data_IF_990882983605
#
_entry.id   IF_990882983605
#
_cell.length_a   1.000
_cell.length_b   1.000
_cell.length_c   1.000
_cell.angle_alpha   90.00
_cell.angle_beta   90.00
_cell.angle_gamma   90.00
#
_symmetry.space_group_name_H-M   'P 1'
#
loop_
_entity.id
_entity.type
_entity.pdbx_description
1 polymer ?
#
# COMPACT_ATOMS: atom_id res chain seq x y z
N UNK A 1 7.27 -18.02 -17.31
CA UNK A 1 6.87 -18.93 -15.77
C UNK A 1 5.22 -18.33 -16.16
N UNK A 2 4.05 -18.92 -15.68
CA UNK A 2 3.21 -18.68 -15.77
C UNK A 2 2.77 -18.11 -13.81
N UNK A 3 1.71 -17.54 -13.10
CA UNK A 3 1.46 -17.40 -11.99
C UNK A 3 0.49 -18.72 -12.17
N UNK A 4 1.40 -18.90 -10.51
CA UNK A 4 0.39 -20.51 -9.95
C UNK A 4 -0.91 -20.16 -10.07
N UNK A 5 -1.83 -21.41 -10.37
CA UNK A 5 -3.32 -21.05 -10.50
C UNK A 5 -3.75 -20.96 -8.88
N UNK A 6 -4.82 -19.94 -8.68
CA UNK A 6 -5.30 -20.27 -7.26
C UNK A 6 -6.69 -21.15 -7.35
N UNK A 7 -7.34 -21.68 -6.63
CA UNK A 7 -7.72 -22.60 -5.91
C UNK A 7 -8.89 -21.13 -5.29
N UNK A 8 -10.41 -21.13 -5.89
CA UNK A 8 -11.79 -20.50 -5.46
C UNK A 8 -12.25 -21.38 -4.69
N UNK A 9 -12.82 -20.85 -4.13
CA UNK A 9 -13.77 -21.62 -3.30
C UNK A 9 -15.27 -20.53 -2.77
N UNK A 10 -16.27 -21.33 -3.43
CA UNK A 10 -16.99 -19.71 -2.95
C UNK A 10 -17.89 -20.50 -1.27
N UNK A 11 -17.74 -19.70 -0.57
CA UNK A 11 -18.31 -20.24 1.07
C UNK A 11 -19.23 -19.29 1.33
N UNK A 12 -20.02 -19.63 2.11
CA UNK A 12 -21.48 -19.38 2.89
C UNK A 12 -21.33 -17.40 2.98
N UNK A 13 -22.80 -17.24 2.85
CA UNK A 13 -22.69 -15.55 3.18
C UNK A 13 -22.08 -14.57 1.93
N UNK A 14 -21.51 -15.02 0.97
CA UNK A 14 -21.24 -14.48 -0.45
C UNK A 14 -19.51 -14.45 -0.32
N UNK A 15 -18.88 -14.76 1.09
CA UNK A 15 -16.99 -15.14 0.96
C UNK A 15 -16.72 -15.88 0.18
N UNK A 16 -15.56 -15.30 -0.52
CA UNK A 16 -14.37 -16.05 -1.26
C UNK A 16 -13.35 -16.51 -0.63
N UNK A 17 -13.03 -17.70 -0.79
CA UNK A 17 -11.71 -18.61 -0.57
C UNK A 17 -10.66 -18.19 -1.42
N UNK A 18 -9.55 -17.98 -1.49
CA UNK A 18 -8.23 -18.40 -2.43
C UNK A 18 -7.09 -18.84 -2.07
N UNK A 19 -6.81 -20.44 -2.31
CA UNK A 19 -5.76 -20.83 -2.04
C UNK A 19 -4.71 -21.02 -2.67
N UNK A 20 -3.58 -21.11 -2.18
CA UNK A 20 -2.17 -21.76 -3.08
C UNK A 20 -1.59 -22.27 -2.11
N UNK A 21 -1.62 -23.69 -2.51
CA UNK A 21 -1.43 -25.00 -1.64
C UNK A 21 0.23 -25.22 -1.91
N UNK A 22 1.42 -25.33 -1.36
CA UNK A 22 2.29 -25.30 -1.01
C UNK A 22 2.84 -26.35 0.26
N UNK A 23 3.11 -27.79 0.14
CA UNK A 23 3.78 -28.49 1.21
C UNK A 23 5.30 -28.31 1.56
N UNK A 24 5.78 -27.82 0.75
CA UNK A 24 7.54 -27.70 1.16
C UNK A 24 8.07 -27.31 2.42
N UNK A 25 6.98 -26.76 3.04
CA UNK A 25 7.31 -26.19 4.87
C UNK A 25 5.60 -26.51 5.76
N UNK A 26 5.66 -26.88 7.11
CA UNK A 26 4.60 -27.10 7.29
C UNK A 26 3.84 -25.67 8.47
N UNK A 27 4.29 -24.65 7.67
CA UNK A 27 3.52 -23.54 7.60
C UNK A 27 2.20 -22.91 6.91
N UNK A 28 1.26 -22.18 7.54
CA UNK A 28 0.19 -21.51 6.74
C UNK A 28 0.11 -20.25 6.88
N UNK A 29 -0.38 -19.55 5.56
CA UNK A 29 -0.60 -18.39 6.12
C UNK A 29 -1.95 -18.29 5.88
N UNK A 30 -2.81 -17.28 6.30
CA UNK A 30 -4.20 -16.85 6.49
C UNK A 30 -4.64 -15.22 6.68
N UNK A 31 -4.78 -14.75 5.49
CA UNK A 31 -5.01 -13.48 4.99
C UNK A 31 -6.80 -13.16 4.90
N UNK A 32 -7.41 -12.25 5.88
CA UNK A 32 -8.99 -12.21 5.83
C UNK A 32 -8.28 -9.93 5.20
N UNK A 33 -8.88 -10.30 4.03
CA UNK A 33 -9.18 -8.87 3.49
C UNK A 33 -10.06 -8.50 3.16
N UNK A 34 -10.68 -7.15 4.10
CA UNK A 34 -11.53 -6.34 3.17
C UNK A 34 -11.41 -5.30 2.25
N UNK A 35 -12.70 -4.88 1.75
CA UNK A 35 -12.43 -3.85 0.79
C UNK A 35 -12.73 -2.57 0.51
N UNK A 36 -11.78 -1.97 2.91
CA UNK A 36 -12.65 -0.85 2.88
C UNK A 36 -10.78 -0.65 3.40
N UNK A 37 -10.29 0.85 3.43
CA UNK A 37 -9.37 1.09 4.02
C UNK A 37 -9.91 2.37 4.76
N UNK A 38 -8.18 3.30 4.48
CA UNK A 38 -8.52 4.63 5.74
C UNK A 38 -9.51 5.20 5.01
N UNK A 39 -9.97 5.20 3.75
CA UNK A 39 -10.36 6.06 2.83
C UNK A 39 -12.20 6.01 3.09
N UNK A 40 -12.55 4.86 3.18
CA UNK A 40 -13.58 4.06 3.58
C UNK A 40 -14.45 4.38 4.55
N UNK A 41 -14.06 4.44 5.64
CA UNK A 41 -14.02 5.01 6.78
C UNK A 41 -14.57 6.30 7.44
N UNK A 42 -15.31 6.73 8.72
CA UNK A 42 -15.86 8.00 8.61
C UNK A 42 -14.25 8.51 9.57
N UNK A 43 -13.67 7.27 10.08
CA UNK A 43 -12.86 7.89 11.04
C UNK A 43 -11.29 7.38 11.04
N UNK A 44 -10.05 7.85 10.74
CA UNK A 44 -8.86 6.64 10.20
C UNK A 44 -8.50 6.44 11.04
N UNK A 45 -8.30 7.29 11.84
CA UNK A 45 -7.76 7.22 13.53
C UNK A 45 -8.37 5.84 14.31
N UNK A 46 -9.92 6.07 13.82
CA UNK A 46 -11.01 4.95 14.95
C UNK A 46 -10.01 3.37 14.35
N UNK A 47 -10.08 3.45 12.95
CA UNK A 47 -10.00 2.28 11.98
C UNK A 47 -7.84 1.75 12.70
N UNK A 48 -7.05 2.58 12.44
CA UNK A 48 -5.60 2.57 13.35
C UNK A 48 -5.23 2.43 14.48
N UNK A 49 -6.57 2.81 15.12
CA UNK A 49 -6.67 1.93 16.85
C UNK A 49 -7.57 0.34 16.75
N UNK A 50 -8.60 0.04 15.79
CA UNK A 50 -9.17 -0.78 15.92
C UNK A 50 -8.58 -1.49 15.74
N UNK A 51 -8.03 -2.42 14.76
CA UNK A 51 -7.56 -2.88 14.36
C UNK A 51 -6.33 -3.63 15.36
N UNK A 52 -4.91 -2.98 15.64
CA UNK A 52 -4.34 -3.59 16.80
C UNK A 52 -4.93 -3.75 18.03
N UNK A 53 -6.03 -3.12 18.43
CA UNK A 53 -7.18 -3.20 19.86
C UNK A 53 -7.57 -5.09 19.60
N UNK A 54 -7.96 -5.18 18.74
CA UNK A 54 -8.46 -6.94 18.53
C UNK A 54 -7.61 -7.64 19.23
N UNK A 55 -6.86 -7.82 19.35
CA UNK A 55 -5.83 -9.00 19.99
C UNK A 55 -5.10 -8.31 21.30
N UNK A 56 -5.73 -7.21 21.85
CA UNK A 56 -5.34 -5.99 23.13
C UNK A 56 -6.24 -7.09 24.53
N UNK A 57 -7.36 -8.35 24.04
CA UNK A 57 -8.31 -8.76 24.97
C UNK A 57 -9.63 -9.33 24.23
N UNK A 58 -9.96 -10.13 24.66
CA UNK A 58 -11.50 -10.94 24.31
C UNK A 58 -12.60 -10.81 25.39
N UNK A 59 -14.05 -11.44 25.30
CA UNK A 59 -14.70 -11.71 26.39
C UNK A 59 -14.28 -12.41 27.26
N UNK A 60 -13.41 -13.09 26.63
CA UNK A 60 -12.81 -14.91 27.58
C UNK A 60 -11.53 -14.48 27.62
N UNK A 61 -10.58 -13.66 27.23
CA UNK A 61 -9.17 -13.47 27.51
C UNK A 61 -8.30 -12.48 27.65
N UNK A 62 -7.33 -12.14 28.47
CA UNK A 62 -6.54 -11.01 28.26
C UNK A 62 -5.56 -11.13 27.05
N UNK A 63 -5.39 -9.44 26.72
CA UNK A 63 -4.24 -9.60 25.50
C UNK A 63 -2.73 -10.19 25.96
N UNK A 64 -2.67 -10.71 27.28
CA UNK A 64 -1.24 -11.30 27.69
C UNK A 64 -1.43 -12.79 27.37
N UNK A 65 -2.61 -13.24 27.49
CA UNK A 65 -3.13 -14.69 27.78
C UNK A 65 -2.85 -15.15 25.89
N UNK A 66 -3.58 -14.37 25.26
CA UNK A 66 -3.63 -14.38 23.97
C UNK A 66 -2.15 -14.27 23.20
N UNK A 67 -1.36 -13.41 23.39
CA UNK A 67 0.32 -12.88 23.10
C UNK A 67 0.74 -14.39 23.66
N UNK A 68 0.56 -14.89 24.91
CA UNK A 68 1.35 -16.15 25.14
C UNK A 68 1.12 -17.02 24.68
N UNK A 69 -0.34 -17.24 23.96
CA UNK A 69 -0.79 -18.71 23.64
C UNK A 69 -0.15 -18.26 21.83
N UNK A 70 -0.40 -17.15 21.56
CA UNK A 70 0.24 -17.04 19.33
C UNK A 70 1.57 -17.35 19.75
N UNK A 71 2.55 -16.77 20.80
CA UNK A 71 4.12 -16.55 21.01
C UNK A 71 4.60 -18.48 21.32
N UNK A 72 3.81 -18.83 22.63
CA UNK A 72 3.66 -20.51 22.33
C UNK A 72 3.93 -21.21 21.58
N UNK A 73 3.06 -21.30 20.36
CA UNK A 73 2.76 -22.43 19.60
C UNK A 73 3.04 -21.72 18.19
N UNK A 74 4.29 -20.54 18.20
CA UNK A 74 4.96 -20.14 16.95
C UNK A 74 4.05 -19.60 15.85
N UNK A 75 2.81 -18.91 16.05
CA UNK A 75 2.05 -18.18 15.73
C UNK A 75 2.20 -16.65 15.61
N UNK A 76 1.50 -16.06 14.79
CA UNK A 76 2.22 -14.49 14.58
C UNK A 76 1.13 -13.72 14.26
N UNK A 77 0.89 -12.46 14.22
CA UNK A 77 -0.33 -11.77 13.55
C UNK A 77 0.11 -10.37 13.53
N UNK A 78 -0.03 -9.81 12.13
CA UNK A 78 -0.43 -8.76 11.76
C UNK A 78 -1.22 -8.08 10.77
N UNK A 79 -1.42 -6.54 11.40
CA UNK A 79 -2.59 -5.87 10.31
C UNK A 79 -1.88 -4.90 9.61
N UNK A 80 -2.59 -4.79 8.30
CA UNK A 80 -2.04 -3.52 7.39
C UNK A 80 -3.17 -2.60 6.77
N UNK A 81 -3.17 -1.58 7.22
CA UNK A 81 -4.35 -0.97 6.63
C UNK A 81 -3.76 -0.10 5.40
N UNK A 82 -4.24 0.09 4.25
CA UNK A 82 -4.59 0.09 2.82
C UNK A 82 -5.59 1.58 2.47
N UNK A 83 -4.95 2.28 1.85
CA UNK A 83 -6.29 3.36 1.04
C UNK A 83 -7.70 2.52 1.27
N UNK A 84 -7.74 1.87 0.61
CA UNK A 84 -9.03 0.60 0.20
C UNK A 84 -9.44 -0.37 0.83
N UNK A 85 -8.35 -0.87 1.34
CA UNK A 85 -8.09 -2.30 2.27
C UNK A 85 -7.07 -2.49 3.47
N UNK A 86 -8.03 -3.37 4.20
CA UNK A 86 -7.63 -3.95 5.26
C UNK A 86 -7.59 -4.97 5.54
N UNK A 87 -6.20 -5.64 6.31
CA UNK A 87 -5.77 -7.20 5.75
C UNK A 87 -5.31 -7.36 7.41
N UNK A 88 -5.68 -8.56 8.01
CA UNK A 88 -5.59 -9.17 8.98
C UNK A 88 -4.81 -10.54 8.67
N UNK A 89 -3.53 -10.26 8.32
CA UNK A 89 -2.39 -12.02 8.13
C UNK A 89 -1.83 -12.56 9.76
N UNK A 90 -2.77 -13.91 9.54
CA UNK A 90 -2.04 -14.74 10.54
C UNK A 90 -0.51 -15.81 9.68
N UNK A 91 0.23 -16.14 10.55
CA UNK A 91 1.32 -17.26 10.11
C UNK A 91 0.90 -18.30 11.14
N UNK A 92 0.90 -19.56 11.05
CA UNK A 92 1.41 -20.48 12.26
C UNK A 92 1.68 -22.24 11.58
N UNK A 93 2.19 -22.13 12.70
CA UNK A 93 2.48 -24.18 11.99
C UNK A 93 1.07 -24.96 12.38
N UNK A 94 0.80 -25.67 10.93
CA UNK A 94 -0.33 -26.28 10.82
C UNK A 94 -0.46 -27.41 11.96
N UNK A 95 0.82 -27.51 12.87
CA UNK A 95 0.75 -28.70 14.23
C UNK A 95 -0.32 -28.36 15.27
N UNK A 96 -0.35 -26.56 15.37
CA UNK A 96 -0.76 -25.96 16.53
C UNK A 96 -2.55 -25.35 15.62
N UNK A 97 -2.43 -25.68 14.61
CA UNK A 97 -3.43 -24.83 14.00
C UNK A 97 -5.14 -25.32 14.49
N UNK A 98 -5.30 -26.33 15.56
CA UNK A 98 -6.78 -26.91 15.92
C UNK A 98 -6.88 -25.58 17.38
N UNK A 99 -5.37 -24.97 17.89
CA UNK A 99 -5.72 -24.43 18.97
C UNK A 99 -5.54 -22.76 18.27
N UNK A 100 -5.40 -22.19 17.13
CA UNK A 100 -5.20 -21.11 16.55
C UNK A 100 -6.21 -20.44 16.41
N UNK A 101 -6.61 -21.44 15.58
CA UNK A 101 -8.20 -21.29 14.78
C UNK A 101 -9.05 -20.72 15.84
N UNK A 102 -9.78 -21.14 16.93
CA UNK A 102 -10.74 -20.98 17.87
C UNK A 102 -10.25 -19.45 17.87
N UNK A 103 -9.07 -19.03 18.65
CA UNK A 103 -8.61 -17.66 19.22
C UNK A 103 -8.52 -16.96 18.11
N UNK A 104 -8.17 -17.10 16.75
CA UNK A 104 -8.43 -16.57 15.85
C UNK A 104 -9.77 -15.60 15.65
N UNK A 105 -10.74 -16.95 15.95
CA UNK A 105 -12.45 -16.83 15.78
C UNK A 105 -12.94 -15.30 16.74
N UNK A 106 -12.30 -15.92 18.10
CA UNK A 106 -12.26 -15.59 19.39
C UNK A 106 -11.81 -13.59 19.15
N UNK A 107 -10.78 -13.62 18.93
CA UNK A 107 -10.05 -12.30 18.67
C UNK A 107 -11.28 -11.66 17.60
N UNK A 108 -11.35 -12.29 16.25
CA UNK A 108 -12.43 -11.11 15.94
C UNK A 108 -13.59 -10.98 15.93
N UNK A 109 -14.96 -11.95 16.60
CA UNK A 109 -15.76 -12.00 16.97
C UNK A 109 -16.08 -11.08 17.92
N UNK A 110 -15.24 -11.33 18.92
CA UNK A 110 -15.64 -10.92 20.81
C UNK A 110 -14.93 -9.85 21.09
N UNK A 111 -13.95 -8.84 20.40
CA UNK A 111 -13.19 -8.26 21.33
C UNK A 111 -13.69 -7.31 22.17
N UNK A 112 -12.98 -7.37 23.51
CA UNK A 112 -13.05 -6.91 24.78
C UNK A 112 -12.97 -4.94 24.57
N UNK A 113 -12.08 -4.59 23.75
CA UNK A 113 -11.48 -3.50 23.82
C UNK A 113 -11.20 -3.13 24.73
N UNK A 114 -10.35 -2.92 25.96
CA UNK A 114 -9.91 -2.99 27.51
C UNK A 114 -9.58 -1.22 27.22
N UNK A 115 -10.26 -0.46 28.75
CA UNK A 115 -9.78 0.34 28.41
C UNK A 115 -8.77 1.36 28.45
N UNK A 116 -7.96 0.30 29.30
CA UNK A 116 -6.84 0.77 29.57
C UNK A 116 -5.47 0.09 28.72
N UNK A 117 -5.71 -1.09 27.99
CA UNK A 117 -5.10 -1.29 26.38
C UNK A 117 -5.11 -0.50 25.52
N UNK A 118 -6.22 0.58 25.59
CA UNK A 118 -6.73 1.32 24.30
C UNK A 118 -5.62 2.47 24.94
N UNK A 119 -5.92 3.18 26.16
CA UNK A 119 -4.84 3.99 26.49
C UNK A 119 -3.51 3.86 26.12
N UNK A 120 -2.92 2.99 26.57
CA UNK A 120 -1.61 2.43 26.42
C UNK A 120 -1.34 2.40 24.95
N UNK A 121 -2.23 2.03 24.28
CA UNK A 121 -2.40 1.82 22.51
C UNK A 121 -2.28 3.38 21.75
N UNK A 122 -3.31 4.13 22.47
CA UNK A 122 -3.21 5.47 21.77
C UNK A 122 -2.38 6.65 22.31
N UNK A 123 -1.61 6.30 23.27
CA UNK A 123 -0.30 7.11 23.97
C UNK A 123 0.46 7.05 22.61
N UNK A 124 1.22 5.18 22.61
CA UNK A 124 2.13 4.76 21.65
C UNK A 124 1.99 5.14 20.23
N UNK A 125 0.44 5.24 19.79
CA UNK A 125 0.29 6.06 18.71
C UNK A 125 0.35 7.52 18.53
N UNK A 126 -0.02 8.10 19.16
CA UNK A 126 0.51 9.64 19.47
C UNK A 126 1.46 9.73 19.11
N UNK A 127 2.66 9.08 20.42
CA UNK A 127 4.08 9.04 20.52
C UNK A 127 4.79 8.91 18.79
N UNK A 128 4.46 8.28 18.12
CA UNK A 128 4.54 7.40 17.03
C UNK A 128 4.38 8.23 15.72
N UNK A 129 3.05 9.00 16.04
CA UNK A 129 2.68 10.37 14.62
C UNK A 129 3.51 11.66 15.55
N UNK A 130 3.44 12.01 16.39
CA UNK A 130 4.51 13.11 16.21
C UNK A 130 6.24 12.62 16.03
N UNK A 131 6.87 11.92 16.21
CA UNK A 131 7.97 11.44 15.48
C UNK A 131 7.80 11.63 14.05
N UNK A 132 6.61 10.95 13.82
CA UNK A 132 6.57 11.04 11.94
C UNK A 132 6.19 12.53 11.50
N UNK A 133 5.63 12.93 12.36
CA UNK A 133 5.53 14.57 11.61
C UNK A 133 6.77 15.59 11.76
N UNK A 134 7.94 15.10 12.74
CA UNK A 134 8.99 15.52 12.04
C UNK A 134 10.11 14.93 11.18
N UNK A 135 9.72 13.98 10.09
CA UNK A 135 10.07 13.28 9.05
C UNK A 135 9.78 14.13 7.88
N UNK A 136 10.81 15.13 7.16
CA UNK A 136 10.63 15.66 5.82
C UNK A 136 10.34 14.92 4.57
N UNK A 137 10.27 13.46 4.63
CA UNK A 137 9.76 12.73 3.78
C UNK A 137 7.86 12.54 4.05
N UNK A 138 7.27 11.93 5.20
CA UNK A 138 6.10 12.05 5.71
C UNK A 138 5.46 13.17 5.39
N UNK A 139 6.00 14.41 5.85
CA UNK A 139 5.35 15.53 5.54
C UNK A 139 5.34 16.47 4.16
N UNK A 140 6.19 15.88 3.32
CA UNK A 140 6.13 16.04 1.58
C UNK A 140 5.45 14.87 1.11
N UNK A 141 4.90 13.85 1.32
CA UNK A 141 3.75 12.75 1.51
C UNK A 141 2.53 13.17 1.37
N UNK A 142 2.49 13.74 2.79
CA UNK A 142 0.99 14.49 3.17
C UNK A 142 0.98 15.65 2.38
N UNK A 143 1.48 16.40 2.06
CA UNK A 143 1.82 17.67 1.20
C UNK A 143 1.38 17.06 -0.40
N UNK A 144 1.82 16.14 -0.59
CA UNK A 144 1.64 15.51 -2.02
C UNK A 144 0.01 15.04 -1.77
N UNK A 145 -0.40 14.43 -1.17
CA UNK A 145 -1.75 13.91 -1.36
C UNK A 145 -2.55 14.93 -1.13
N UNK A 146 -2.54 15.76 -0.04
CA UNK A 146 -3.60 17.18 -0.41
C UNK A 146 -3.78 17.63 -1.38
N UNK A 147 -2.36 18.05 -2.15
CA UNK A 147 -2.47 18.48 -3.96
C UNK A 147 -3.12 17.80 -4.44
N UNK A 148 -3.20 16.84 -4.43
CA UNK A 148 -3.56 15.52 -5.61
C UNK A 148 -5.10 15.85 -5.35
N UNK A 149 -5.57 15.63 -4.33
CA UNK A 149 -6.88 14.63 -3.65
C UNK A 149 -7.28 15.71 -2.99
N UNK A 150 -6.67 17.22 -2.94
CA UNK A 150 -7.61 18.28 -2.23
C UNK A 150 -7.64 17.97 -0.76
N UNK A 151 -7.78 19.34 0.44
CA UNK A 151 -7.79 19.54 1.62
C UNK A 151 -9.02 19.09 2.03
N UNK A 152 -9.12 17.46 2.90
CA UNK A 152 -10.38 17.22 3.81
C UNK A 152 -11.14 15.90 2.74
N UNK A 153 -10.57 15.48 1.64
CA UNK A 153 -11.16 14.87 0.66
C UNK A 153 -10.78 13.36 1.75
N UNK A 154 -11.38 12.04 1.55
CA UNK A 154 -10.83 10.99 2.22
C UNK A 154 -9.62 10.31 1.40
N UNK A 155 -9.37 10.39 0.57
CA UNK A 155 -7.76 9.95 -0.07
C UNK A 155 -6.88 10.58 0.33
N UNK A 156 -7.12 11.81 1.18
CA UNK A 156 -5.82 12.67 1.67
C UNK A 156 -6.02 12.43 2.65
N UNK A 157 -7.09 11.95 3.58
CA UNK A 157 -6.99 11.66 5.01
C UNK A 157 -5.86 11.22 5.77
N UNK A 158 -4.66 11.43 6.78
CA UNK A 158 -4.16 11.08 7.49
C UNK A 158 -4.97 10.97 9.06
N UNK A 159 -4.09 9.85 10.31
CA UNK A 159 -4.11 9.70 11.29
C UNK A 159 -2.97 11.25 11.91
N UNK A 160 -4.03 11.44 13.07
CA UNK A 160 -3.42 12.69 13.83
C UNK A 160 -3.33 12.51 15.45
N UNK A 161 -2.47 13.08 15.95
CA UNK A 161 -2.38 12.92 17.33
C UNK A 161 -3.86 13.34 18.16
N UNK A 162 -4.40 14.72 17.72
CA UNK A 162 -5.70 15.06 17.87
C UNK A 162 -6.84 14.10 17.47
N UNK A 163 -6.65 13.42 16.15
CA UNK A 163 -7.37 12.39 15.94
C UNK A 163 -7.81 11.61 16.75
N UNK A 164 -6.47 10.86 17.51
CA UNK A 164 -6.46 9.55 18.01
C UNK A 164 -6.90 9.70 19.65
N UNK A 165 -7.02 10.90 20.34
CA UNK A 165 -7.39 11.27 21.68
C UNK A 165 -9.18 11.72 21.61
N UNK A 166 -9.40 11.85 20.35
CA UNK A 166 -10.99 12.21 20.29
C UNK A 166 -11.94 10.87 19.93
N UNK A 167 -11.13 9.81 19.57
CA UNK A 167 -11.57 8.56 19.30
C UNK A 167 -12.24 7.55 20.69
N UNK A 168 -13.50 7.50 20.66
CA UNK A 168 -14.17 6.84 21.47
C UNK A 168 -14.23 5.11 22.12
N UNK A 169 -14.16 4.72 23.02
CA UNK A 169 -14.51 3.22 22.86
C UNK A 169 -15.35 2.76 21.86
N UNK A 170 -16.63 3.12 22.27
CA UNK A 170 -17.73 3.07 21.28
C UNK A 170 -17.62 3.64 19.76
N UNK A 171 -16.86 4.12 19.42
CA UNK A 171 -16.97 4.13 18.01
C UNK A 171 -15.76 3.11 17.76
N UNK A 172 -15.10 2.35 18.12
CA UNK A 172 -14.43 1.22 18.09
C UNK A 172 -15.20 0.01 18.03
N UNK A 173 -16.10 -0.02 18.83
CA UNK A 173 -17.16 -1.34 18.83
C UNK A 173 -18.19 -0.98 17.61
N UNK A 174 -18.55 0.29 17.37
CA UNK A 174 -19.28 0.43 15.96
C UNK A 174 -18.30 0.11 14.92
N UNK A 175 -17.16 0.86 14.81
CA UNK A 175 -16.82 -0.07 13.29
C UNK A 175 -16.18 -1.23 13.35
N UNK A 176 -15.93 -2.26 14.49
CA UNK A 176 -15.75 -3.50 14.43
C UNK A 176 -16.75 -4.35 14.02
N UNK A 177 -17.89 -3.88 14.39
CA UNK A 177 -19.45 -4.16 13.96
C UNK A 177 -19.66 -3.69 12.21
N UNK A 178 -19.18 -2.81 11.69
CA UNK A 178 -19.69 -1.85 10.70
C UNK A 178 -18.83 -3.04 9.40
N UNK A 179 -16.79 -3.63 9.74
CA UNK A 179 -16.33 -3.39 9.21
C UNK A 179 -16.09 -4.70 9.65
N UNK A 180 -15.59 -5.50 10.48
CA UNK A 180 -15.49 -6.97 10.69
C UNK A 180 -16.76 -7.68 10.60
N UNK A 181 -17.34 -7.25 11.52
CA UNK A 181 -18.89 -8.64 11.57
C UNK A 181 -19.88 -8.14 10.32
N UNK A 182 -19.68 -7.11 9.56
CA UNK A 182 -20.71 -6.82 8.24
C UNK A 182 -20.28 -6.71 7.11
N UNK A 183 -18.60 -6.28 6.79
CA UNK A 183 -18.62 -6.14 5.73
C UNK A 183 -17.80 -7.51 5.01
N UNK A 184 -17.96 -7.73 3.76
CA UNK A 184 -17.50 -8.76 3.39
C UNK A 184 -16.03 -8.82 3.00
N UNK A 185 -15.43 -9.51 3.57
CA UNK A 185 -14.02 -10.10 3.10
C UNK A 185 -13.39 -11.23 2.04
N UNK A 186 -12.37 -10.97 1.83
CA UNK A 186 -11.78 -12.25 0.84
C UNK A 186 -10.79 -12.95 1.70
N UNK A 187 -10.94 -14.67 1.84
CA UNK A 187 -9.96 -15.05 2.88
C UNK A 187 -8.87 -15.81 1.90
N UNK A 188 -7.55 -15.41 1.89
CA UNK A 188 -6.33 -15.89 1.44
C UNK A 188 -5.92 -17.00 1.91
N UNK A 189 -5.43 -17.97 1.44
CA UNK A 189 -4.95 -18.88 2.27
C UNK A 189 -3.25 -19.38 1.52
N UNK A 190 -2.52 -19.67 2.34
CA UNK A 190 -1.33 -19.78 1.62
C UNK A 190 -0.18 -20.66 2.30
N UNK A 191 0.99 -21.62 1.74
CA UNK A 191 1.52 -22.63 1.93
C UNK A 191 0.96 -24.03 2.34
N UNK A 192 1.07 -24.78 3.42
CA UNK A 192 0.71 -26.13 3.82
C UNK A 192 -0.92 -26.11 4.04
N UNK A 193 -1.48 -25.69 2.86
CA UNK A 193 -3.30 -25.52 3.24
C UNK A 193 -3.56 -27.14 2.60
N UNK A 194 -3.87 -27.72 3.92
CA UNK A 194 -4.56 -29.32 3.70
C UNK A 194 -5.98 -29.23 3.85
N UNK A 195 -6.28 -30.44 3.51
CA UNK A 195 -8.26 -30.06 3.40
C UNK A 195 -8.52 -29.85 4.92
N UNK A 196 -7.68 -30.32 6.18
CA UNK A 196 -7.92 -29.87 7.93
C UNK A 196 -7.99 -28.46 7.57
N UNK A 197 -6.56 -27.31 7.58
CA UNK A 197 -6.49 -26.27 7.86
C UNK A 197 -7.43 -25.34 6.82
N UNK A 198 -7.88 -25.65 5.28
CA UNK A 198 -8.56 -24.92 4.34
C UNK A 198 -10.44 -25.11 5.31
N UNK A 199 -10.78 -26.49 6.17
CA UNK A 199 -11.91 -26.17 6.81
C UNK A 199 -12.02 -25.79 7.76
N UNK A 200 -11.19 -25.69 9.04
CA UNK A 200 -11.08 -24.74 10.11
C UNK A 200 -11.15 -23.57 9.91
N UNK A 201 -10.27 -22.96 8.41
CA UNK A 201 -10.70 -21.66 8.02
C UNK A 201 -11.95 -21.38 7.60
N UNK A 202 -12.68 -22.13 6.57
CA UNK A 202 -13.76 -22.21 6.24
C UNK A 202 -14.85 -21.95 7.47
N UNK A 203 -14.57 -23.20 8.16
CA UNK A 203 -15.87 -23.01 9.89
C UNK A 203 -15.61 -21.79 10.24
N UNK A 204 -14.49 -21.03 10.64
CA UNK A 204 -14.06 -19.79 11.37
C UNK A 204 -14.81 -18.36 10.41
N UNK A 205 -14.86 -18.98 9.14
CA UNK A 205 -15.77 -17.93 7.88
C UNK A 205 -16.56 -17.72 8.28
N UNK A 206 -17.56 -18.90 8.39
CA UNK A 206 -19.19 -19.66 8.46
C UNK A 206 -19.73 -18.52 9.85
N UNK A 207 -18.71 -18.68 10.92
CA UNK A 207 -19.42 -17.72 12.05
C UNK A 207 -19.38 -16.33 11.97
N UNK A 208 -19.11 -15.91 10.93
CA UNK A 208 -19.11 -14.21 10.44
C UNK A 208 -20.46 -13.89 10.31
N UNK A 209 -21.33 -14.63 10.25
CA UNK A 209 -22.80 -14.35 9.67
C UNK A 209 -22.95 -13.57 8.41
N UNK A 210 -24.03 -13.43 7.49
CA UNK A 210 -24.42 -12.33 6.71
C UNK A 210 -24.11 -10.82 6.91
N UNK A 211 -23.64 -10.31 5.84
CA UNK A 211 -23.41 -9.13 5.57
C UNK A 211 -24.77 -8.23 6.19
N UNK A 212 -24.80 -6.99 6.59
CA UNK A 212 -25.92 -5.94 7.35
C UNK A 212 -25.59 -4.98 6.18
N UNK A 213 -26.76 -4.66 6.57
CA UNK A 213 -26.83 -3.01 6.05
C UNK A 213 -26.22 -2.01 6.72
N UNK A 214 -25.43 -2.11 7.37
CA UNK A 214 -24.65 -1.39 8.16
C UNK A 214 -22.88 -1.70 7.82
N UNK A 215 -22.95 -2.78 6.43
CA UNK A 215 -21.65 -2.74 5.69
C UNK A 215 -21.00 -1.56 5.51
N UNK A 216 -19.64 -1.77 5.90
CA UNK A 216 -19.26 -0.28 4.76
C UNK A 216 -18.82 -0.63 3.11
N UNK A 217 -18.73 0.32 2.50
CA UNK A 217 -18.60 0.19 0.90
C UNK A 217 -17.07 1.19 0.76
N UNK A 218 -16.70 0.54 0.14
CA UNK A 218 -15.36 1.52 -1.00
C UNK A 218 -15.90 2.77 -1.67
N UNK A 219 -15.17 3.73 -0.97
CA UNK A 219 -15.64 5.28 -1.80
C UNK A 219 -14.86 4.98 -2.71
N UNK A 220 -15.59 5.81 -3.71
CA UNK A 220 -15.09 5.88 -5.46
C UNK A 220 -13.94 7.11 -5.06
N UNK A 221 -12.96 6.88 -5.31
CA UNK A 221 -11.77 8.23 -5.17
C UNK A 221 -12.46 9.00 -6.69
N UNK A 222 -12.49 9.89 -7.08
CA UNK A 222 -12.55 10.48 -7.97
C UNK A 222 -11.18 11.16 -8.74
N UNK A 223 -10.81 10.51 -10.09
CA UNK A 223 -9.75 11.28 -10.46
C UNK A 223 -9.33 12.63 -10.41
N UNK A 224 -7.99 12.73 -9.85
CA UNK A 224 -7.39 13.95 -9.29
C UNK A 224 -7.78 14.78 -10.85
N UNK A 225 -8.60 15.91 -10.88
CA UNK A 225 -8.51 16.92 -11.92
C UNK A 225 -7.51 18.19 -12.17
N UNK A 226 -6.22 17.45 -12.22
CA UNK A 226 -5.26 18.90 -12.43
C UNK A 226 -5.05 19.46 -13.13
N UNK A 227 -5.23 20.44 -13.38
CA UNK A 227 -5.26 21.33 -14.52
C UNK A 227 -4.03 22.19 -15.09
N UNK A 228 -3.37 22.19 -13.77
CA UNK A 228 -1.85 23.09 -13.73
C UNK A 228 -0.85 22.44 -12.99
N UNK A 229 -0.04 22.72 -13.38
CA UNK A 229 1.70 21.85 -12.26
C UNK A 229 1.10 22.70 -10.92
N UNK A 230 1.33 22.60 -9.59
CA UNK A 230 1.32 23.37 -8.79
C UNK A 230 2.75 22.59 -7.67
N UNK A 231 3.49 23.55 -6.93
CA UNK A 231 4.25 23.25 -5.83
C UNK A 231 4.27 24.12 -5.05
N UNK A 232 4.48 23.25 -4.01
CA UNK A 232 4.47 23.77 -2.43
C UNK A 232 5.43 23.34 -1.61
N UNK A 233 5.46 23.51 -0.52
CA UNK A 233 6.60 23.61 0.78
C UNK A 233 6.64 23.61 2.15
N UNK A 234 6.42 22.73 2.73
CA UNK A 234 6.27 22.60 3.84
C UNK A 234 7.74 22.86 5.08
N UNK A 235 8.17 24.37 5.36
CA UNK A 235 9.20 24.71 6.30
C UNK A 235 9.61 23.92 7.45
N UNK A 236 10.99 23.18 7.07
CA UNK A 236 10.82 22.43 8.85
C UNK A 236 12.57 23.09 9.21
N UNK A 237 12.45 23.57 9.67
CA UNK A 237 13.67 25.23 10.25
C UNK A 237 15.14 24.72 10.40
N UNK A 238 15.21 23.43 11.10
CA UNK A 238 15.95 22.59 11.27
C UNK A 238 16.36 21.47 10.35
N UNK A 239 15.79 20.97 9.46
CA UNK A 239 16.05 19.94 8.41
C UNK A 239 17.07 20.02 7.66
N UNK A 240 18.42 19.35 7.97
CA UNK A 240 19.54 19.52 6.66
C UNK A 240 19.18 18.86 5.54
N UNK A 241 18.08 18.25 5.07
CA UNK A 241 17.79 17.66 3.92
C UNK A 241 16.36 18.41 3.27
N UNK A 242 15.67 18.12 2.39
CA UNK A 242 14.69 18.16 1.64
C UNK A 242 14.40 17.38 0.95
N UNK A 243 12.91 16.51 1.36
CA UNK A 243 12.05 15.86 1.13
C UNK A 243 11.76 16.75 -0.14
N UNK A 244 11.74 15.98 -1.69
CA UNK A 244 11.25 16.11 -2.59
C UNK A 244 10.43 14.94 -3.15
N UNK A 245 8.79 15.08 -3.75
CA UNK A 245 7.76 14.50 -3.86
C UNK A 245 6.85 15.13 -5.29
N UNK A 246 7.36 14.41 -6.11
CA UNK A 246 6.90 14.59 -7.58
C UNK A 246 5.48 14.00 -7.71
N UNK A 247 4.07 14.40 -7.84
CA UNK A 247 3.03 13.24 -8.12
C UNK A 247 2.45 13.36 -9.27
N UNK A 248 2.21 12.81 -10.19
CA UNK A 248 1.71 13.01 -11.47
C UNK A 248 0.40 12.47 -11.41
N UNK A 249 -0.72 12.57 -11.53
CA UNK A 249 -1.92 11.80 -11.67
C UNK A 249 -1.69 11.45 -13.11
N UNK A 250 -2.32 10.03 -13.54
CA UNK A 250 -2.53 8.98 -14.68
C UNK A 250 -3.52 8.26 -14.65
N UNK A 251 -3.32 6.91 -15.66
CA UNK A 251 -4.46 6.11 -15.74
C UNK A 251 -4.07 5.14 -15.00
N UNK A 252 -6.07 4.47 -14.68
CA UNK A 252 -5.62 3.50 -13.48
C UNK A 252 -5.97 2.21 -14.62
N UNK A 253 -5.65 1.11 -14.05
CA UNK A 253 -5.32 -0.55 -14.47
C UNK A 253 -6.25 -0.93 -15.55
N UNK A 254 -7.51 -0.32 -15.75
CA UNK A 254 -8.20 -0.83 -16.78
C UNK A 254 -7.64 -0.02 -18.07
N UNK A 255 -6.58 0.76 -18.17
CA UNK A 255 -6.86 1.49 -19.51
C UNK A 255 -5.36 0.91 -20.26
N UNK A 256 -5.68 0.73 -21.79
CA UNK A 256 -4.55 -0.20 -22.56
C UNK A 256 -3.09 -0.13 -22.39
N UNK A 257 -2.98 1.14 -21.96
CA UNK A 257 -1.66 1.67 -22.02
C UNK A 257 -1.16 1.83 -20.46
N UNK A 258 -1.62 0.91 -19.34
CA UNK A 258 -0.87 0.74 -18.01
C UNK A 258 0.02 0.23 -17.55
N UNK A 259 0.11 -1.07 -18.42
CA UNK A 259 1.19 -1.94 -18.17
C UNK A 259 2.51 -1.12 -18.68
N UNK A 260 2.38 -0.83 -20.13
CA UNK A 260 3.58 0.12 -20.91
C UNK A 260 3.99 0.87 -20.35
N UNK A 261 2.87 2.00 -19.38
CA UNK A 261 3.52 3.24 -19.09
C UNK A 261 3.71 2.65 -17.73
N UNK A 262 3.90 1.26 -16.94
CA UNK A 262 4.67 0.68 -15.42
C UNK A 262 5.80 0.60 -15.95
N UNK A 263 6.26 -0.24 -17.33
CA UNK A 263 7.67 0.03 -17.65
C UNK A 263 8.22 1.55 -18.21
N UNK A 264 7.61 2.20 -18.21
CA UNK A 264 8.29 3.15 -18.40
C UNK A 264 8.44 3.97 -17.47
N UNK A 265 7.85 4.04 -16.24
CA UNK A 265 8.19 4.56 -15.45
C UNK A 265 9.06 3.82 -14.44
N UNK A 266 9.29 2.37 -14.42
CA UNK A 266 10.16 1.54 -14.28
C UNK A 266 11.79 1.75 -14.82
N UNK A 267 11.52 1.83 -16.17
CA UNK A 267 13.01 2.50 -16.93
C UNK A 267 13.65 4.25 -16.34
N UNK A 268 12.64 4.92 -15.92
CA UNK A 268 12.83 6.35 -15.12
C UNK A 268 13.68 6.26 -14.34
N UNK A 269 12.56 5.01 -13.39
CA UNK A 269 13.30 5.50 -12.16
C UNK A 269 12.72 4.36 -11.26
N UNK A 270 12.57 3.25 -11.20
CA UNK A 270 12.61 1.68 -10.99
C UNK A 270 13.08 1.30 -10.74
N UNK A 271 14.63 1.21 -10.81
CA UNK A 271 15.65 -0.15 -10.50
C UNK A 271 17.03 1.00 -9.86
N UNK A 272 18.30 0.04 -9.80
CA UNK A 272 19.09 0.94 -9.32
C UNK A 272 19.79 1.49 -10.73
N UNK A 273 20.16 0.93 -11.68
CA UNK A 273 20.31 1.50 -12.79
C UNK A 273 19.47 2.03 -13.54
N UNK A 274 18.76 2.54 -13.10
CA UNK A 274 17.65 3.49 -13.76
C UNK A 274 17.95 5.03 -14.19
N UNK A 275 17.03 5.36 -15.57
CA UNK A 275 18.09 6.78 -15.52
C UNK A 275 18.26 7.91 -14.47
N UNK A 276 16.77 7.94 -13.63
CA UNK A 276 17.21 8.59 -12.19
C UNK A 276 18.39 8.67 -11.29
N UNK A 277 18.51 7.20 -11.18
CA UNK A 277 19.26 7.08 -10.44
C UNK A 277 20.65 6.83 -10.74
N UNK A 278 20.93 6.68 -12.05
CA UNK A 278 22.28 6.97 -12.77
C UNK A 278 22.40 8.75 -12.90
N UNK A 279 21.87 9.19 -13.07
CA UNK A 279 22.10 10.80 -13.61
C UNK A 279 22.40 11.28 -11.81
N UNK A 280 20.79 11.18 -11.12
CA UNK A 280 20.88 12.66 -9.61
C UNK A 280 21.85 11.52 -8.70
N UNK A 281 21.98 10.16 -8.50
CA UNK A 281 22.96 9.73 -7.32
C UNK A 281 24.02 9.29 -7.98
N UNK A 282 24.22 8.67 -9.21
CA UNK A 282 25.80 7.88 -9.13
C UNK A 282 26.75 9.67 -10.26
N UNK A 283 25.69 10.04 -10.67
CA UNK A 283 26.78 10.99 -11.78
C UNK A 283 26.86 12.10 -10.73
N UNK A 284 25.93 12.65 -10.41
CA UNK A 284 25.68 13.90 -9.49
C UNK A 284 25.83 13.92 -8.23
N UNK A 285 25.72 12.85 -7.21
CA UNK A 285 25.89 13.08 -6.01
C UNK A 285 24.66 13.71 -5.29
N UNK A 286 23.43 14.07 -6.14
CA UNK A 286 22.40 14.73 -5.49
C UNK A 286 21.87 14.34 -3.95
N UNK A 287 21.74 13.06 -3.84
CA UNK A 287 21.32 12.66 -2.95
C UNK A 287 21.68 10.76 -3.05
N UNK A 288 21.03 10.25 -1.99
CA UNK A 288 21.37 8.55 -1.42
C UNK A 288 20.56 7.63 -2.26
N UNK A 289 19.02 7.90 -2.88
CA UNK A 289 18.05 7.05 -3.46
C UNK A 289 17.42 8.36 -4.32
N UNK A 290 17.15 8.09 -5.36
CA UNK A 290 15.82 8.54 -6.33
C UNK A 290 15.01 7.42 -6.46
N UNK A 291 13.62 7.25 -6.57
CA UNK A 291 12.98 6.63 -7.41
C UNK A 291 11.51 7.20 -7.89
N UNK A 292 10.96 6.09 -8.71
CA UNK A 292 9.49 6.26 -9.19
C UNK A 292 8.85 5.32 -9.98
N UNK A 293 7.68 5.33 -8.90
CA UNK A 293 6.79 4.18 -9.14
C UNK A 293 5.31 4.65 -9.42
N UNK A 294 4.27 3.66 -9.69
CA UNK A 294 3.23 3.83 -9.79
C UNK A 294 2.50 3.45 -8.69
N UNK A 295 1.63 4.48 -7.87
CA UNK A 295 0.31 3.76 -6.82
C UNK A 295 -0.61 3.87 -7.54
N UNK A 296 -1.00 3.11 -7.52
CA UNK A 296 -2.14 2.00 -8.08
C UNK A 296 -3.86 2.23 -7.28
N UNK A 297 -4.76 2.41 -7.85
CA UNK A 297 -6.76 2.05 -7.60
C UNK A 297 -6.89 1.79 -8.26
N UNK A 298 -8.23 1.62 -7.72
CA UNK A 298 -9.35 0.70 -8.67
C UNK A 298 -9.41 1.47 -10.21
N UNK A 299 -9.84 2.63 -10.00
CA UNK A 299 -9.34 3.99 -10.78
C UNK A 299 -8.85 4.49 -11.54
N UNK A 300 -7.82 4.67 -11.18
CA UNK A 300 -6.44 6.13 -11.57
C UNK A 300 -5.67 5.50 -10.62
N UNK A 301 -4.12 6.11 -10.94
CA UNK A 301 -2.68 5.90 -10.83
C UNK A 301 -2.05 7.38 -10.29
N UNK A 302 -1.42 7.18 -9.49
CA UNK A 302 -0.50 8.18 -9.16
C UNK A 302 1.09 8.15 -9.64
N UNK A 303 1.83 8.79 -10.74
CA UNK A 303 3.25 8.31 -11.14
C UNK A 303 4.09 9.71 -9.81
N UNK A 304 5.16 8.55 -8.83
CA UNK A 304 5.14 9.12 -7.83
C UNK A 304 6.64 9.32 -7.76
N UNK A 305 7.76 10.12 -7.89
CA UNK A 305 8.96 10.45 -8.08
C UNK A 305 9.16 10.74 -6.70
N UNK A 306 10.41 10.09 -5.98
CA UNK A 306 10.80 10.72 -4.65
C UNK A 306 12.14 9.94 -4.37
N UNK A 307 12.62 11.31 -3.39
CA UNK A 307 13.73 11.66 -3.05
C UNK A 307 14.57 12.40 -1.82
N UNK A 308 15.44 12.06 -0.67
CA UNK A 308 15.80 12.70 0.29
C UNK A 308 17.29 13.22 -0.18
N UNK A 309 17.24 14.76 -0.49
CA UNK A 309 18.50 15.62 -0.91
C UNK A 309 19.16 16.50 0.30
N UNK A 310 20.26 17.13 -0.19
CA UNK A 310 20.58 18.05 0.74
C UNK A 310 20.42 19.12 0.34
N UNK A 311 19.23 20.57 1.14
CA UNK A 311 19.00 21.39 1.05
C UNK A 311 19.09 21.99 -0.17
N UNK A 312 20.27 22.56 -0.28
CA UNK A 312 21.03 23.26 -1.79
C UNK A 312 20.83 22.75 -3.26
N UNK A 313 20.72 21.16 -2.53
CA UNK A 313 20.61 20.50 -4.72
C UNK A 313 18.68 20.65 -4.23
N UNK A 314 17.84 21.07 -4.12
CA UNK A 314 16.82 20.63 -4.09
C UNK A 314 16.18 21.22 -5.80
N UNK A 315 16.78 22.29 -6.00
CA UNK A 315 16.13 22.71 -7.42
C UNK A 315 17.10 22.30 -8.27
N UNK A 316 18.63 21.50 -8.04
CA UNK A 316 19.14 20.50 -9.28
C UNK A 316 18.22 19.24 -8.98
N UNK A 317 17.84 19.05 -8.25
CA UNK A 317 17.20 17.49 -8.13
C UNK A 317 16.09 17.85 -9.14
N UNK A 318 15.14 18.94 -8.73
CA UNK A 318 13.89 18.99 -9.64
C UNK A 318 14.23 18.98 -11.26
N UNK A 319 15.56 20.02 -11.51
CA UNK A 319 16.00 20.27 -12.91
C UNK A 319 15.87 18.82 -13.57
N UNK A 320 16.83 18.22 -12.91
CA UNK A 320 17.61 17.03 -13.48
C UNK A 320 16.41 15.62 -13.98
N UNK A 321 15.94 15.77 -12.80
CA UNK A 321 14.17 15.24 -12.73
C UNK A 321 13.60 15.22 -14.23
N UNK A 322 13.10 16.32 -14.75
CA UNK A 322 12.94 16.89 -16.29
C UNK A 322 13.67 16.79 -17.17
N UNK A 323 14.98 17.03 -17.06
CA UNK A 323 15.90 16.74 -18.51
C UNK A 323 15.58 14.94 -18.20
N UNK A 324 15.77 14.45 -17.38
CA UNK A 324 15.40 12.59 -17.34
C UNK A 324 14.16 12.37 -18.52
N UNK A 325 13.21 12.99 -17.67
CA UNK A 325 11.94 12.65 -18.35
C UNK A 325 11.68 13.13 -19.87
N UNK A 326 12.59 14.58 -20.37
CA UNK A 326 12.57 14.68 -21.68
C UNK A 326 13.28 14.26 -22.20
N UNK A 327 14.63 13.40 -21.85
CA UNK A 327 15.47 12.75 -22.44
C UNK A 327 14.85 11.60 -22.64
N UNK A 328 14.10 10.44 -21.93
CA UNK A 328 13.25 9.71 -22.12
C UNK A 328 12.00 9.44 -22.85
N UNK A 329 11.43 11.25 -23.12
CA UNK A 329 10.23 11.51 -24.30
C UNK A 329 10.88 11.48 -25.13
N UNK A 330 12.07 12.12 -25.45
CA UNK A 330 12.44 12.62 -27.03
C UNK A 330 13.59 11.78 -28.24
N UNK A 331 13.97 10.69 -27.73
CA UNK A 331 14.27 9.94 -27.87
C UNK A 331 14.43 7.96 -27.86
N UNK A 332 14.61 7.43 -28.33
CA UNK A 332 13.98 5.70 -27.85
C UNK A 332 15.87 5.86 -27.15
N UNK A 333 15.46 4.66 -25.94
CA UNK A 333 16.64 3.74 -25.16
C UNK A 333 17.41 3.22 -25.98
N UNK A 334 18.97 3.14 -25.52
CA UNK A 334 19.79 2.31 -26.56
C UNK A 334 19.67 0.72 -26.18
N UNK A 335 19.96 -0.22 -26.90
CA UNK A 335 19.52 -1.66 -26.67
C UNK A 335 20.36 -2.18 -25.33
N UNK A 336 21.52 -1.65 -25.03
CA UNK A 336 21.83 -2.23 -23.76
C UNK A 336 21.17 -2.13 -22.52
N UNK A 337 20.40 -0.48 -22.42
CA UNK A 337 19.52 -0.02 -21.50
C UNK A 337 17.93 -0.81 -21.51
N UNK A 338 17.81 -0.55 -22.83
CA UNK A 338 16.04 -2.02 -22.86
C UNK A 338 16.42 -2.72 -21.95
N UNK A 339 17.41 -4.27 -22.48
CA UNK A 339 18.26 -5.15 -22.19
C UNK A 339 17.87 -5.39 -20.22
N UNK A 340 18.67 -4.36 -19.91
CA UNK A 340 18.94 -4.23 -18.52
C UNK A 340 17.29 -3.76 -17.99
N UNK A 341 16.58 -3.01 -18.40
CA UNK A 341 15.49 -2.98 -17.79
C UNK A 341 13.82 -4.12 -17.64
N UNK A 342 14.56 -4.83 -19.25
CA UNK A 342 14.04 -6.01 -19.27
C UNK A 342 13.99 -7.25 -18.22
N UNK A 343 15.48 -7.26 -18.13
CA UNK A 343 16.37 -8.33 -17.48
C UNK A 343 15.35 -7.67 -16.17
N UNK A 344 15.48 -6.65 -15.60
CA UNK A 344 15.43 -6.37 -13.68
C UNK A 344 14.34 -6.76 -13.46
N UNK A 345 13.17 -6.00 -14.66
CA UNK A 345 11.67 -5.76 -14.34
C UNK A 345 11.18 -7.17 -14.29
N UNK A 346 11.80 -8.22 -15.31
CA UNK A 346 11.05 -9.64 -15.36
C UNK A 346 11.78 -10.40 -14.13
N UNK A 347 13.15 -10.24 -13.69
CA UNK A 347 13.72 -11.32 -12.42
C UNK A 347 12.48 -10.48 -11.15
N UNK A 348 12.49 -8.81 -11.25
CA UNK A 348 11.63 -8.85 -10.16
C UNK A 348 10.47 -9.47 -10.20
N UNK A 349 9.48 -9.67 -11.12
CA UNK A 349 8.44 -10.81 -11.33
C UNK A 349 8.61 -12.02 -10.98
N UNK A 350 9.64 -12.73 -11.21
CA UNK A 350 9.55 -13.71 -11.24
C UNK A 350 9.97 -14.15 -9.98
N UNK A 351 11.02 -13.27 -9.24
CA UNK A 351 11.15 -13.27 -7.32
C UNK A 351 9.57 -13.21 -6.64
N UNK A 352 8.38 -12.48 -6.92
CA UNK A 352 7.04 -12.93 -7.08
C UNK A 352 6.74 -13.89 -6.63
N UNK A 353 7.27 -15.20 -7.23
CA UNK A 353 6.68 -16.45 -7.13
C UNK A 353 7.60 -17.79 -6.32
N UNK A 354 8.33 -16.98 -5.57
CA UNK A 354 9.44 -17.96 -4.88
C UNK A 354 8.85 -18.41 -4.03
N UNK A 355 7.58 -17.82 -3.15
CA UNK A 355 7.23 -18.78 -2.05
C UNK A 355 5.58 -18.65 -2.68
N UNK A 356 4.59 -19.80 -1.90
CA UNK A 356 3.39 -19.56 -1.91
C UNK A 356 2.95 -18.04 -1.28
N UNK A 357 3.52 -17.94 -0.65
CA UNK A 357 3.68 -16.44 0.25
C UNK A 357 3.27 -15.02 -0.72
N UNK A 358 4.53 -15.03 -1.12
CA UNK A 358 5.03 -14.16 -2.40
C UNK A 358 3.46 -14.23 -3.23
N UNK A 359 3.46 -15.73 -4.35
CA UNK A 359 2.11 -15.81 -4.93
C UNK A 359 0.90 -15.50 -4.43
N UNK A 360 0.77 -15.09 -3.50
CA UNK A 360 -0.71 -14.82 -2.95
C UNK A 360 -0.93 -13.47 -2.91
N UNK A 361 0.26 -13.13 -2.51
CA UNK A 361 -0.09 -11.42 -2.34
C UNK A 361 -0.11 -10.74 -3.95
N UNK A 362 0.44 -11.58 -4.82
CA UNK A 362 -0.16 -10.86 -6.62
C UNK A 362 -1.47 -10.84 -6.37
N UNK A 363 -2.47 -12.47 -5.85
CA UNK A 363 -3.85 -12.01 -5.90
C UNK A 363 -4.66 -10.83 -4.83
N UNK A 364 -3.59 -10.61 -3.65
CA UNK A 364 -4.49 -9.52 -3.30
C UNK A 364 -3.99 -8.06 -3.73
N UNK A 365 -3.34 -8.04 -3.90
CA UNK A 365 -2.95 -6.95 -5.02
C UNK A 365 -3.43 -6.50 -5.64
N UNK A 366 -3.78 -7.23 -6.81
CA UNK A 366 -4.82 -7.26 -7.82
C UNK A 366 -6.53 -7.34 -7.38
N UNK A 367 -6.84 -8.05 -6.64
CA UNK A 367 -7.79 -7.71 -6.20
C UNK A 367 -8.11 -6.66 -5.81
N UNK A 368 -7.33 -5.64 -4.82
CA UNK A 368 -7.16 -4.69 -4.19
C UNK A 368 -7.42 -3.50 -5.16
N UNK A 369 -7.29 -3.69 -6.65
CA UNK A 369 -6.80 -2.58 -7.70
C UNK A 369 -8.22 -3.16 -8.95
N UNK A 370 -8.52 -4.12 -8.35
CA UNK A 370 -10.09 -4.24 -9.28
C UNK A 370 -9.21 -5.14 -10.29
N UNK A 371 -7.95 -5.53 -10.90
CA UNK A 371 -8.16 -6.47 -11.75
C UNK A 371 -8.14 -7.51 -11.09
N UNK A 372 -9.00 -8.50 -13.04
CA UNK A 372 -9.22 -9.53 -12.78
C UNK A 372 -8.10 -10.79 -12.36
N UNK A 373 -8.19 -11.76 -11.44
CA UNK A 373 -6.81 -12.66 -11.12
C UNK A 373 -6.36 -13.40 -11.57
N UNK A 374 -5.05 -13.29 -11.50
CA UNK A 374 -3.67 -13.43 -12.22
C UNK A 374 -3.47 -12.74 -13.55
N UNK A 375 -4.44 -12.32 -13.83
CA UNK A 375 -4.23 -11.38 -15.37
C UNK A 375 -3.38 -10.20 -15.50
N UNK A 376 -3.33 -9.56 -14.19
CA UNK A 376 -2.68 -8.39 -13.81
C UNK A 376 -0.83 -8.76 -14.18
N UNK A 377 -0.84 -10.16 -13.19
CA UNK A 377 0.88 -10.54 -13.18
C UNK A 377 0.99 -11.03 -14.80
N UNK A 378 0.13 -12.18 -15.45
CA UNK A 378 0.43 -12.39 -16.94
C UNK A 378 0.48 -11.13 -17.85
N UNK A 379 -0.09 -10.23 -17.78
CA UNK A 379 0.07 -8.63 -18.87
C UNK A 379 1.16 -8.17 -18.40
N UNK A 380 1.50 -7.80 -17.16
CA UNK A 380 2.95 -7.47 -16.88
C UNK A 380 4.10 -8.48 -17.56
N UNK A 381 4.04 -9.19 -17.57
CA UNK A 381 5.02 -10.19 -17.65
C UNK A 381 5.25 -10.30 -19.20
N UNK A 382 3.91 -10.26 -20.19
CA UNK A 382 3.28 -9.62 -21.75
C UNK A 382 4.27 -8.80 -21.51
N UNK A 383 4.00 -7.52 -21.16
CA UNK A 383 4.38 -5.80 -21.33
C UNK A 383 6.28 -5.69 -21.44
N UNK A 384 6.36 -6.13 -20.17
CA UNK A 384 8.15 -6.16 -19.53
C UNK A 384 8.82 -7.28 -20.85
N UNK A 385 8.54 -8.21 -21.08
CA UNK A 385 9.05 -8.59 -22.28
C UNK A 385 9.29 -8.81 -23.95
N UNK A 386 7.86 -7.88 -24.16
CA UNK A 386 7.46 -7.11 -25.29
C UNK A 386 7.70 -5.26 -24.99
N UNK A 387 8.61 -5.10 -24.36
CA UNK A 387 8.63 -3.39 -24.29
C UNK A 387 9.75 -3.49 -25.31
N UNK A 388 9.42 -2.59 -26.48
CA UNK A 388 10.48 -1.10 -26.64
C UNK A 388 10.77 -0.10 -26.49
N UNK A 389 11.98 0.18 -26.94
CA UNK A 389 12.57 1.25 -26.82
C UNK A 389 11.47 2.44 -27.16
N UNK A 390 10.61 2.63 -28.35
CA UNK A 390 9.95 3.13 -29.03
C UNK A 390 8.80 2.98 -28.24
N UNK A 391 8.11 2.26 -27.76
CA UNK A 391 7.08 1.73 -26.80
C UNK A 391 7.11 2.98 -25.47
N UNK A 392 8.04 2.37 -24.86
CA UNK A 392 8.68 3.57 -23.56
C UNK A 392 8.78 4.85 -23.61
N UNK A 393 9.47 5.29 -25.00
CA UNK A 393 9.56 6.85 -25.43
C UNK A 393 8.16 7.40 -25.36
N UNK A 394 6.85 6.75 -26.53
CA UNK A 394 5.52 7.05 -26.11
C UNK A 394 4.66 7.12 -25.14
N UNK A 395 4.81 6.19 -24.15
CA UNK A 395 4.43 6.44 -23.14
C UNK A 395 5.23 7.55 -21.91
N UNK A 396 6.20 8.08 -21.90
CA UNK A 396 6.95 8.99 -21.90
C UNK A 396 6.33 10.04 -22.15
N UNK A 397 5.95 10.14 -23.49
CA UNK A 397 5.56 11.31 -24.08
C UNK A 397 4.16 11.65 -24.33
N UNK A 398 3.75 10.80 -23.80
CA UNK A 398 2.05 10.95 -23.62
C UNK A 398 1.30 10.99 -21.99
N UNK A 399 2.46 10.77 -21.44
CA UNK A 399 1.83 10.62 -19.87
C UNK A 399 3.10 10.76 -18.24
N UNK A 400 4.57 11.28 -19.47
CA UNK A 400 5.08 12.43 -18.52
C UNK A 400 5.61 13.69 -18.60
N UNK A 401 5.76 13.84 -20.18
CA UNK A 401 6.39 14.96 -20.40
C UNK A 401 5.29 16.03 -20.65
N UNK A 402 5.60 17.65 -19.73
CA UNK A 402 4.39 18.37 -19.79
C UNK A 402 3.37 18.08 -18.89
N UNK A 403 3.27 17.07 -18.64
CA UNK A 403 1.97 16.73 -17.65
C UNK A 403 1.55 17.54 -16.38
N UNK A 404 0.76 17.89 -16.10
CA UNK A 404 0.28 18.36 -14.54
C UNK A 404 0.96 17.98 -13.62
N UNK A 405 1.37 18.59 -12.61
CA UNK A 405 1.91 17.98 -11.46
C UNK A 405 2.25 18.22 -10.19
N UNK A 406 2.22 17.49 -8.89
CA UNK A 406 2.07 18.35 -7.70
C UNK A 406 3.55 18.04 -7.51
N UNK A 407 3.92 19.17 -6.99
CA UNK A 407 5.31 19.47 -6.72
C UNK A 407 5.66 19.33 -4.69
N UNK A 408 5.47 18.47 -4.65
CA UNK A 408 5.32 18.42 -2.96
C UNK A 408 6.47 18.53 -2.11
N UNK A 409 7.04 19.39 -1.64
CA UNK A 409 8.39 19.27 -0.81
C UNK A 409 8.28 19.57 0.94
N UNK A 410 9.63 19.02 1.87
CA UNK A 410 9.83 19.64 2.93
C UNK A 410 11.05 19.30 3.26
N UNK A 411 11.52 20.45 3.93
CA UNK A 411 12.51 21.08 4.00
C UNK A 411 12.91 22.56 4.49
N UNK A 412 14.23 22.73 4.31
CA UNK A 412 14.92 24.26 4.69
C UNK A 412 15.82 24.82 3.50
N UNK A 413 14.80 24.96 2.14
CA UNK A 413 15.66 25.34 1.15
C UNK A 413 16.78 26.69 1.47
N UNK A 414 16.76 27.34 2.47
CA UNK A 414 17.22 28.56 2.63
C UNK A 414 16.60 30.02 1.43
N UNK A 415 15.28 29.34 0.63
CA UNK A 415 15.02 30.55 -0.08
C UNK A 415 14.09 31.14 0.64
N UNK A 416 13.67 32.32 1.64
CA UNK A 416 12.38 33.07 1.68
C UNK A 416 11.40 33.23 0.30
N UNK A 417 10.91 32.18 0.01
CA UNK A 417 9.89 31.86 -0.73
C UNK A 417 8.69 31.20 -0.26
N UNK A 418 7.81 32.24 1.20
CA UNK A 418 6.81 31.18 1.58
C UNK A 418 5.77 32.27 0.63
N UNK A 419 5.61 31.00 -0.48
CA UNK A 419 4.50 30.67 -1.27
C UNK A 419 3.35 30.94 -0.55
N UNK A 420 2.38 32.11 -0.20
CA UNK A 420 1.22 32.31 0.49
C UNK A 420 0.07 31.32 -0.02
N UNK A 421 -0.33 31.02 1.10
CA UNK A 421 -1.48 30.24 1.39
C UNK A 421 -2.90 31.00 0.46
N UNK A 422 -3.35 31.30 -0.82
CA UNK A 422 -4.73 32.00 -0.85
C UNK A 422 -5.44 30.72 -1.30
N UNK A 423 -6.35 31.38 -0.40
CA UNK A 423 -7.46 30.48 0.00
C UNK A 423 -8.43 29.74 -1.02
#
# INVERSE_FOLDING_TARGET
MPLPQAVRTPLAGGIEAVSIADDSQPVSRISIVWPVGQADVPDCNALALMMPMLSEGTLSMSGADIADILEFNGAWMKTDIGRHTTILTLFLLNKTAERIFPLLADILLHPAFPPDALERLREKLIAQTRLRQHKVKELARQLSNRMIFGVGAPAARITSAEGFKAVSREELVDLHRRLILSTRPTLYLAGAVNGKIEQMAMTMMDSFGSPTDKALAANVVPAPAMQTSSRCMEVVADSLQTAVRIAIPTIGPSHPDYYSLQTAVFALGGHFGSRLMSNIREDKGYTYGISAMMLTTRETSDIIIHCETDNRFTDSVLNETEVEIARLASRPMGDDELKIVRHTAHSGLLATLDSPFTVIDNYIVEQAVGIPAASGFIRRQENVLAASAEKIQEMAEKYLLGTPRAIALAGNTGSDQAVSQEQ
#
